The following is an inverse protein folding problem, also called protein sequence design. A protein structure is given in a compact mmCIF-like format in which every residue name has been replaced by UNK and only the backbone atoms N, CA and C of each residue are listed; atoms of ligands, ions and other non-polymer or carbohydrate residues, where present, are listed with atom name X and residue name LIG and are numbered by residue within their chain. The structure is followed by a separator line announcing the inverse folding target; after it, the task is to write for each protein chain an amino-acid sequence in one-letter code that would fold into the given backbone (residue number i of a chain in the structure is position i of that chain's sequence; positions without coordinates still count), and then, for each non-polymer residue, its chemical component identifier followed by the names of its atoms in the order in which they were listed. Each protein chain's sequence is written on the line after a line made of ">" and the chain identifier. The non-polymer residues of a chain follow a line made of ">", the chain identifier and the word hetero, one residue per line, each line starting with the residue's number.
data_IF_275253907403
#
_entry.id   IF_275253907403
#
_cell.length_a   1.000
_cell.length_b   1.000
_cell.length_c   1.000
_cell.angle_alpha   90.00
_cell.angle_beta   90.00
_cell.angle_gamma   90.00
#
_symmetry.space_group_name_H-M   'P 1'
#
loop_
_entity.id
_entity.type
_entity.pdbx_description
1 polymer ?
#
# COMPACT_ATOMS: atom_id res chain seq x y z
N UNK A 1 -22.42 9.38 -24.34
CA UNK A 1 -22.98 8.98 -23.32
C UNK A 1 -21.48 8.57 -22.71
N UNK A 2 -21.71 9.50 -21.03
CA UNK A 2 -20.32 9.25 -20.74
C UNK A 2 -20.33 7.76 -20.21
N UNK A 3 -19.34 7.23 -19.98
CA UNK A 3 -19.09 5.75 -19.00
C UNK A 3 -19.57 5.70 -17.50
N UNK A 4 -20.58 5.06 -17.21
CA UNK A 4 -21.20 5.22 -15.63
C UNK A 4 -19.99 4.77 -15.35
N UNK A 5 -19.11 5.59 -14.46
CA UNK A 5 -18.19 5.18 -13.11
C UNK A 5 -19.30 4.43 -12.13
N UNK A 6 -18.15 3.23 -11.82
CA UNK A 6 -18.75 2.65 -11.28
C UNK A 6 -17.79 2.61 -9.59
N UNK A 7 -18.12 2.94 -8.52
CA UNK A 7 -17.90 3.30 -7.67
C UNK A 7 -17.23 2.27 -7.08
N UNK A 8 -15.86 1.67 -6.45
CA UNK A 8 -15.31 0.77 -5.50
C UNK A 8 -14.87 1.58 -4.14
N UNK A 9 -15.43 0.71 -3.56
CA UNK A 9 -15.23 1.18 -1.62
C UNK A 9 -14.70 -0.46 -1.41
N UNK A 10 -13.60 -0.13 -1.11
CA UNK A 10 -12.85 -1.33 -0.15
C UNK A 10 -11.68 -0.77 1.05
N UNK A 11 -12.14 -1.29 1.90
CA UNK A 11 -10.99 -1.49 3.21
C UNK A 11 -10.21 -2.38 3.31
N UNK A 12 -8.95 -2.15 3.06
CA UNK A 12 -8.10 -3.30 3.57
C UNK A 12 -7.02 -2.68 5.08
N UNK A 13 -6.89 -3.84 5.70
CA UNK A 13 -5.73 -3.45 6.89
C UNK A 13 -4.72 -4.47 6.44
N UNK A 14 -2.99 -3.52 6.78
CA UNK A 14 -1.80 -4.48 6.55
C UNK A 14 -0.95 -4.29 7.58
N UNK A 15 -0.30 -5.28 7.61
CA UNK A 15 1.11 -4.51 8.43
C UNK A 15 2.19 -4.99 7.67
N UNK A 16 3.37 -4.18 7.48
CA UNK A 16 4.41 -4.16 7.24
C UNK A 16 5.03 -4.58 8.32
N UNK A 17 6.30 -5.54 7.79
CA UNK A 17 7.31 -5.78 9.03
C UNK A 17 8.96 -6.09 8.17
N UNK A 18 9.44 -5.10 8.61
CA UNK A 18 10.88 -5.16 8.46
C UNK A 18 11.77 -5.51 9.57
N UNK A 19 13.00 -6.43 8.85
CA UNK A 19 14.12 -7.15 9.85
C UNK A 19 15.14 -6.17 9.46
N UNK A 20 16.04 -5.24 10.07
CA UNK A 20 17.40 -4.94 10.45
C UNK A 20 18.59 -5.87 10.72
N UNK A 21 18.86 -6.90 9.71
CA UNK A 21 19.25 -7.96 10.40
C UNK A 21 21.30 -7.74 10.31
N UNK A 22 21.43 -5.80 10.20
CA UNK A 22 22.78 -5.69 10.77
C UNK A 22 23.35 -5.39 11.79
N UNK A 23 24.08 -5.60 12.51
CA UNK A 23 24.83 -5.69 13.48
C UNK A 23 25.44 -4.04 14.16
N UNK A 24 25.62 -3.67 13.08
CA UNK A 24 26.95 -2.20 12.62
C UNK A 24 26.15 -1.20 12.51
N UNK A 25 24.99 -1.31 11.23
CA UNK A 25 24.33 -0.21 11.09
C UNK A 25 22.68 0.02 11.12
N UNK A 26 22.03 1.46 11.72
CA UNK A 26 20.66 1.32 12.03
C UNK A 26 20.24 1.90 10.48
N UNK A 27 18.74 1.58 10.27
CA UNK A 27 18.43 2.05 9.01
C UNK A 27 16.94 3.10 8.95
N UNK A 28 17.26 3.85 8.92
CA UNK A 28 16.31 5.02 9.16
C UNK A 28 15.75 5.23 7.24
N UNK A 29 14.02 4.68 7.36
CA UNK A 29 13.07 5.20 6.46
C UNK A 29 12.60 6.44 6.64
N UNK A 30 12.59 7.29 5.40
CA UNK A 30 12.01 8.57 5.49
C UNK A 30 11.29 8.61 3.88
N UNK A 31 9.90 9.42 4.28
CA UNK A 31 9.06 9.34 3.34
C UNK A 31 8.80 8.03 2.46
N UNK A 32 8.37 6.97 3.10
CA UNK A 32 7.83 6.07 2.51
C UNK A 32 6.17 6.14 2.24
N UNK A 33 6.41 6.43 0.92
CA UNK A 33 4.71 6.73 0.02
C UNK A 33 4.31 4.90 -0.40
N UNK A 34 3.10 4.76 0.09
CA UNK A 34 2.33 3.52 -0.28
C UNK A 34 1.40 3.92 -1.35
N UNK A 35 1.29 2.58 -2.50
CA UNK A 35 0.47 2.98 -3.42
C UNK A 35 -0.37 1.68 -3.41
N UNK A 36 -1.72 1.88 -3.42
CA UNK A 36 -2.22 -0.03 -4.08
C UNK A 36 -2.67 0.63 -5.41
N UNK A 37 -2.66 -0.51 -6.22
CA UNK A 37 -3.39 -0.53 -7.51
C UNK A 37 -4.47 -2.22 -7.62
N UNK A 38 -5.36 -2.23 -7.98
CA UNK A 38 -6.00 -2.93 -8.67
C UNK A 38 -5.96 -2.91 -10.23
N UNK A 39 -5.58 -4.33 -10.42
CA UNK A 39 -5.59 -4.59 -11.81
C UNK A 39 -4.82 -3.00 -12.65
N UNK A 40 -3.85 -3.08 -11.99
CA UNK A 40 -2.73 -1.59 -12.78
C UNK A 40 -3.13 -0.43 -12.46
N UNK A 41 -4.87 -0.64 -11.94
CA UNK A 41 -5.48 1.05 -12.14
C UNK A 41 -4.97 1.17 -10.28
N UNK A 42 -4.62 2.35 -9.76
CA UNK A 42 -4.34 2.91 -8.86
C UNK A 42 -5.84 2.88 -7.75
N UNK A 43 -6.05 2.36 -6.90
CA UNK A 43 -7.18 2.84 -6.18
C UNK A 43 -7.39 4.02 -4.95
N UNK A 44 -6.57 4.04 -4.74
CA UNK A 44 -6.04 5.15 -3.89
C UNK A 44 -4.91 6.09 -3.96
N UNK A 45 -5.59 7.88 -3.76
CA UNK A 45 -4.49 8.50 -3.18
C UNK A 45 -3.12 8.18 -1.98
N UNK A 46 -1.82 7.83 -2.57
CA UNK A 46 -0.62 8.30 -1.98
C UNK A 46 -0.68 8.15 -0.50
N UNK A 47 -0.70 7.24 0.74
CA UNK A 47 -0.07 7.35 1.79
C UNK A 47 1.16 7.74 1.88
N UNK A 48 1.32 8.79 3.41
CA UNK A 48 2.83 9.13 3.35
C UNK A 48 2.90 8.27 4.62
N UNK A 49 3.92 7.26 4.77
CA UNK A 49 4.01 6.74 6.27
C UNK A 49 4.57 7.55 6.89
N UNK A 50 4.43 7.40 8.49
CA UNK A 50 5.49 8.13 9.24
C UNK A 50 7.10 7.50 9.20
N UNK A 51 7.86 8.55 9.49
CA UNK A 51 9.44 8.10 9.62
C UNK A 51 9.27 6.92 10.37
N UNK A 52 10.63 5.91 9.97
CA UNK A 52 10.80 4.73 10.91
C UNK A 52 12.41 4.32 11.01
N UNK A 53 12.37 3.88 12.22
CA UNK A 53 14.00 3.50 12.41
C UNK A 53 14.27 2.17 12.64
N UNK A 54 14.94 1.49 11.91
CA UNK A 54 15.40 0.47 12.55
C UNK A 54 17.11 0.26 13.10
N UNK A 55 16.66 0.31 14.27
CA UNK A 55 18.33 0.17 15.32
C UNK A 55 18.73 -1.68 14.84
N UNK A 56 20.33 -1.63 15.00
CA UNK A 56 21.13 -2.45 14.73
C UNK A 56 20.25 -3.95 15.73
N UNK A 57 20.52 -4.93 14.63
CA UNK A 57 19.81 -6.36 14.92
C UNK A 57 17.84 -6.08 15.08
N UNK A 58 17.83 -5.12 14.66
CA UNK A 58 15.98 -4.86 15.29
C UNK A 58 15.33 -5.44 14.32
N UNK A 59 13.58 -5.92 14.69
CA UNK A 59 12.65 -5.87 13.98
C UNK A 59 11.52 -4.56 14.06
N UNK A 60 10.92 -3.95 13.00
CA UNK A 60 10.46 -3.07 13.34
C UNK A 60 9.01 -3.05 12.40
N UNK A 61 7.67 -3.15 12.98
CA UNK A 61 6.39 -2.85 11.79
C UNK A 61 5.81 -1.62 11.97
N UNK A 62 4.91 -1.67 11.17
CA UNK A 62 3.98 -0.57 10.88
C UNK A 62 2.53 -0.92 10.68
N UNK A 63 1.61 -0.97 10.82
CA UNK A 63 0.45 -0.98 10.57
C UNK A 63 -0.29 0.04 9.56
N UNK A 64 -1.05 -0.25 8.78
CA UNK A 64 -1.91 0.60 7.94
C UNK A 64 -3.07 -0.05 7.46
N UNK A 65 -4.14 1.05 7.56
CA UNK A 65 -5.40 1.08 7.55
C UNK A 65 -5.92 1.35 5.82
N UNK A 66 -5.89 0.95 4.82
CA UNK A 66 -6.05 1.71 3.98
C UNK A 66 -7.79 1.45 3.81
N UNK A 67 -8.61 2.39 3.95
CA UNK A 67 -9.84 2.16 3.94
C UNK A 67 -10.40 3.59 2.67
N UNK A 68 -10.03 2.59 1.54
CA UNK A 68 -10.55 3.46 0.24
C UNK A 68 -11.48 4.05 0.51
N UNK A 69 -11.63 5.59 -0.08
CA UNK A 69 -12.80 5.95 -0.25
C UNK A 69 -13.14 5.42 -1.32
N UNK A 70 -14.63 6.18 -1.95
CA UNK A 70 -15.00 5.47 -3.18
C UNK A 70 -14.77 5.89 -4.65
N UNK A 71 -13.82 5.25 -5.05
CA UNK A 71 -13.15 5.49 -6.25
C UNK A 71 -14.03 4.79 -7.45
N UNK A 72 -13.66 5.70 -8.12
CA UNK A 72 -13.92 5.49 -10.00
C UNK A 72 -13.31 3.97 -10.90
N UNK A 73 -13.91 3.23 -10.62
CA UNK A 73 -13.43 2.61 -11.79
C UNK A 73 -13.98 2.14 -12.80
N UNK A 74 -13.36 1.19 -13.80
CA UNK A 74 -13.82 1.36 -15.28
C UNK A 74 -15.13 0.09 -15.08
N UNK A 75 -16.45 0.21 -16.14
CA UNK A 75 -17.49 -0.51 -15.64
C UNK A 75 -17.10 -1.81 -16.11
N UNK A 76 -16.36 -2.48 -17.04
CA UNK A 76 -15.98 -3.40 -17.18
C UNK A 76 -15.26 -3.91 -16.07
N UNK A 77 -14.29 -3.47 -15.25
CA UNK A 77 -13.79 -3.92 -13.99
C UNK A 77 -14.73 -4.31 -12.73
N UNK A 78 -15.62 -3.45 -12.73
CA UNK A 78 -16.46 -3.83 -11.44
C UNK A 78 -17.67 -4.63 -11.76
N UNK A 79 -18.17 -4.76 -12.72
CA UNK A 79 -19.18 -5.81 -13.36
C UNK A 79 -18.13 -7.16 -13.19
N UNK A 80 -16.91 -7.26 -13.56
CA UNK A 80 -16.22 -8.13 -13.66
C UNK A 80 -16.04 -8.66 -11.95
N UNK A 81 -15.53 -7.71 -10.88
CA UNK A 81 -15.57 -8.07 -9.61
C UNK A 81 -17.10 -8.52 -9.15
N UNK A 82 -17.97 -8.42 -9.63
CA UNK A 82 -19.93 -8.44 -9.25
C UNK A 82 -19.80 -9.96 -9.53
N UNK A 83 -19.41 -10.43 -10.64
CA UNK A 83 -19.45 -11.72 -11.75
C UNK A 83 -18.22 -13.17 -11.16
N UNK A 84 -17.11 -12.08 -10.67
CA UNK A 84 -15.82 -13.42 -10.65
C UNK A 84 -16.66 -14.07 -9.23
N UNK A 85 -16.65 -13.07 -8.08
CA UNK A 85 -16.78 -13.73 -6.66
C UNK A 85 -15.18 -14.23 -6.37
N UNK A 86 -14.89 -14.07 -6.91
CA UNK A 86 -12.93 -14.38 -6.18
C UNK A 86 -12.31 -13.27 -6.21
N UNK A 87 -11.75 -13.26 -5.26
CA UNK A 87 -11.27 -12.18 -4.42
C UNK A 87 -10.31 -11.47 -5.52
N UNK A 88 -9.70 -10.10 -5.78
CA UNK A 88 -8.70 -9.59 -6.47
C UNK A 88 -7.47 -9.44 -6.38
N UNK A 89 -6.56 -9.38 -7.34
CA UNK A 89 -5.36 -8.78 -6.50
C UNK A 89 -4.84 -7.35 -6.68
N UNK A 90 -4.26 -7.29 -5.07
CA UNK A 90 -3.63 -6.01 -5.13
C UNK A 90 -2.38 -6.37 -5.50
N UNK A 91 -1.92 -5.31 -5.45
CA UNK A 91 -0.28 -4.93 -5.85
C UNK A 91 -0.08 -3.48 -5.23
N UNK A 92 0.82 -4.10 -3.51
CA UNK A 92 0.90 -3.19 -2.97
C UNK A 92 2.47 -2.58 -3.22
N UNK A 93 3.12 -1.38 -3.45
CA UNK A 93 3.88 -0.28 -3.68
C UNK A 93 4.31 -0.03 -2.54
N UNK A 94 5.64 0.57 -2.54
CA UNK A 94 6.35 1.34 -1.28
C UNK A 94 7.33 2.01 -2.05
N UNK A 95 7.16 2.78 -1.82
CA UNK A 95 8.40 4.36 -2.51
C UNK A 95 9.33 5.02 -1.41
N UNK A 96 10.32 5.43 -1.13
CA UNK A 96 11.04 6.66 -0.25
C UNK A 96 12.61 6.22 -0.79
N UNK A 97 13.07 7.09 1.04
CA UNK A 97 13.96 7.57 0.94
C UNK A 97 14.90 6.25 2.06
N UNK A 98 15.82 5.75 1.81
CA UNK A 98 16.80 4.84 2.94
C UNK A 98 17.94 5.24 3.07
N UNK A 99 18.23 5.64 4.44
CA UNK A 99 19.41 6.23 4.77
C UNK A 99 19.98 4.71 5.89
N UNK A 100 21.33 4.79 6.01
CA UNK A 100 22.17 3.68 6.98
C UNK A 100 22.94 5.08 7.47
N UNK A 101 22.74 4.47 8.86
CA UNK A 101 23.54 5.38 10.03
C UNK A 101 24.64 4.32 10.67
N UNK A 102 26.12 4.01 10.45
CA UNK A 102 27.50 3.50 11.16
C UNK A 102 26.88 4.08 12.62
#
# INVERSE_FOLDING_TARGET
>A
MFPTSQLLVTTMALTIVIRNPNKHSSIYYNQLIEMVLCKNQQIESQIMLSPMISEKNTTVDTSLEISGGAVSVAKELANEMVRSGSGFWLRLVLMGRVKWKL
#
